data_IF_383108838557
#
_entry.id   IF_383108838557
#
_cell.length_a   1.000
_cell.length_b   1.000
_cell.length_c   1.000
_cell.angle_alpha   90.00
_cell.angle_beta   90.00
_cell.angle_gamma   90.00
#
_symmetry.space_group_name_H-M   'P 1'
#
loop_
_entity.id
_entity.type
_entity.pdbx_description
1 polymer ?
#
# COMPACT_ATOMS: atom_id res chain seq x y z
N UNK A 1 -44.87 -25.46 -1.78
CA UNK A 1 -43.28 -25.60 -2.68
C UNK A 1 -42.81 -25.82 -1.55
N UNK A 2 -42.04 -27.08 -1.62
CA UNK A 2 -40.88 -27.32 -0.27
C UNK A 2 -39.62 -26.45 -0.36
N UNK A 3 -39.39 -25.72 0.53
CA UNK A 3 -38.20 -25.05 0.41
C UNK A 3 -36.63 -26.00 0.08
N UNK A 4 -36.38 -25.72 -1.02
CA UNK A 4 -34.94 -26.62 -1.45
C UNK A 4 -33.43 -26.02 -0.25
N UNK A 5 -33.49 -26.50 0.76
CA UNK A 5 -32.19 -26.09 1.43
C UNK A 5 -31.12 -27.09 1.02
N UNK A 6 -30.02 -26.01 0.29
CA UNK A 6 -28.60 -26.52 -0.30
C UNK A 6 -27.96 -26.87 1.77
N UNK A 7 -27.42 -27.81 1.11
CA UNK A 7 -26.42 -28.30 2.28
C UNK A 7 -25.00 -27.67 1.99
N UNK A 8 -24.56 -26.96 2.57
CA UNK A 8 -23.24 -26.71 2.25
C UNK A 8 -22.34 -26.54 3.71
N UNK A 9 -22.50 -28.13 4.58
CA UNK A 9 -21.93 -27.98 5.79
C UNK A 9 -19.80 -29.15 5.32
N UNK A 10 -20.38 -28.94 3.73
CA UNK A 10 -18.72 -29.47 3.04
C UNK A 10 -18.17 -28.28 2.78
N UNK A 11 -18.30 -27.44 2.90
CA UNK A 11 -17.50 -26.60 2.02
C UNK A 11 -16.52 -25.73 2.69
N UNK A 12 -15.02 -25.65 2.36
CA UNK A 12 -14.55 -25.40 3.29
C UNK A 12 -14.05 -23.87 4.13
N UNK A 13 -13.90 -23.87 5.26
CA UNK A 13 -13.95 -22.72 5.97
C UNK A 13 -12.92 -21.51 5.92
N UNK A 14 -12.22 -21.62 4.79
CA UNK A 14 -11.79 -20.49 4.37
C UNK A 14 -11.38 -21.28 2.62
N UNK A 15 -10.66 -20.06 1.88
CA UNK A 15 -10.35 -20.66 0.44
C UNK A 15 -8.81 -19.40 0.62
N UNK A 16 -8.74 -19.22 -0.93
CA UNK A 16 -7.79 -18.15 -1.41
C UNK A 16 -8.20 -17.08 -2.67
N UNK A 17 -7.53 -16.49 -2.61
CA UNK A 17 -8.01 -15.09 -3.46
C UNK A 17 -9.59 -15.07 -4.15
N UNK A 18 -10.07 -15.10 -5.13
CA UNK A 18 -11.32 -14.55 -5.62
C UNK A 18 -12.69 -15.57 -4.88
N UNK A 19 -11.87 -16.41 -4.33
CA UNK A 19 -13.11 -17.70 -3.84
C UNK A 19 -13.57 -17.30 -2.60
N UNK A 20 -12.77 -16.28 -2.22
CA UNK A 20 -13.51 -15.63 -0.46
C UNK A 20 -13.72 -14.21 -0.77
N UNK A 21 -14.98 -13.67 -0.06
CA UNK A 21 -15.49 -12.55 -0.03
C UNK A 21 -14.58 -11.32 0.28
N UNK A 22 -13.53 -11.62 1.44
CA UNK A 22 -12.16 -10.26 1.75
C UNK A 22 -11.31 -9.92 0.24
N UNK A 23 -11.47 -10.87 -0.34
CA UNK A 23 -10.38 -10.69 -1.22
C UNK A 23 -11.44 -9.50 -2.07
N UNK A 24 -12.69 -9.82 -2.36
CA UNK A 24 -13.49 -8.51 -3.52
C UNK A 24 -13.51 -7.33 -2.67
N UNK A 25 -13.78 -7.12 -1.41
CA UNK A 25 -13.12 -6.16 -0.37
C UNK A 25 -12.26 -5.15 -0.68
N UNK A 26 -11.11 -6.12 -0.26
CA UNK A 26 -9.82 -5.40 -0.74
C UNK A 26 -9.56 -4.72 -1.91
N UNK A 27 -10.27 -5.68 -3.28
CA UNK A 27 -9.95 -5.36 -4.38
C UNK A 27 -10.82 -4.20 -4.84
N UNK A 28 -12.41 -3.83 -4.33
CA UNK A 28 -12.94 -3.26 -4.84
C UNK A 28 -12.29 -1.68 -3.50
N UNK A 29 -12.16 -1.63 -2.37
CA UNK A 29 -11.17 -0.86 -2.05
C UNK A 29 -9.91 -0.29 -2.29
N UNK A 30 -8.91 -0.75 -3.29
CA UNK A 30 -8.21 -0.68 -4.26
C UNK A 30 -8.26 0.45 -5.68
N UNK A 31 -9.46 -0.37 -6.19
CA UNK A 31 -10.55 0.50 -7.26
C UNK A 31 -10.70 1.96 -6.75
N UNK A 32 -11.33 2.17 -5.29
CA UNK A 32 -11.65 3.29 -5.08
C UNK A 32 -10.85 4.44 -4.86
N UNK A 33 -9.85 3.59 -4.31
CA UNK A 33 -8.63 4.67 -3.91
C UNK A 33 -7.86 4.62 -5.00
N UNK A 34 -7.29 3.94 -5.71
CA UNK A 34 -7.01 3.94 -6.97
C UNK A 34 -7.51 5.08 -8.10
N UNK A 35 -8.90 5.44 -7.78
CA UNK A 35 -9.29 6.51 -8.30
C UNK A 35 -9.13 7.70 -7.67
N UNK A 36 -9.21 7.56 -6.31
CA UNK A 36 -8.76 8.65 -5.57
C UNK A 36 -7.41 9.33 -5.70
N UNK A 37 -6.21 8.64 -6.21
CA UNK A 37 -4.96 8.80 -6.99
C UNK A 37 -4.99 9.43 -8.09
N UNK A 38 -5.68 8.83 -9.08
CA UNK A 38 -5.89 9.26 -10.42
C UNK A 38 -6.31 10.63 -10.03
N UNK A 39 -7.46 11.10 -9.43
CA UNK A 39 -7.99 12.30 -9.63
C UNK A 39 -7.03 13.11 -9.05
N UNK A 40 -6.64 12.68 -7.56
CA UNK A 40 -5.38 13.57 -7.14
C UNK A 40 -4.43 14.11 -8.06
N UNK A 41 -3.95 13.11 -8.70
CA UNK A 41 -2.78 13.03 -9.58
C UNK A 41 -3.40 14.06 -11.17
N UNK A 42 -4.75 13.71 -11.46
CA UNK A 42 -5.25 14.81 -12.63
C UNK A 42 -5.53 16.35 -11.98
N UNK A 43 -5.36 16.29 -10.91
CA UNK A 43 -5.95 18.21 -10.17
C UNK A 43 -4.73 18.61 -10.09
N UNK A 44 -3.27 17.47 -9.81
CA UNK A 44 -1.94 18.47 -9.97
C UNK A 44 -1.73 18.38 -11.08
N UNK A 45 -2.09 17.79 -12.49
CA UNK A 45 -1.46 18.27 -13.94
C UNK A 45 -2.41 19.18 -14.20
N UNK A 46 -3.52 18.93 -14.35
CA UNK A 46 -4.70 20.42 -14.40
C UNK A 46 -4.28 21.82 -14.09
N UNK A 47 -3.91 21.81 -13.11
CA UNK A 47 -3.43 23.20 -12.00
C UNK A 47 -1.52 23.00 -12.68
N UNK A 48 -0.98 22.66 -13.06
CA UNK A 48 0.04 22.40 -13.71
C UNK A 48 0.08 23.16 -15.16
N UNK A 49 -0.77 22.39 -16.05
CA UNK A 49 -0.88 23.01 -17.24
C UNK A 49 -1.68 24.32 -17.29
N UNK A 50 -2.43 25.22 -16.73
CA UNK A 50 -2.72 25.72 -16.59
C UNK A 50 -2.42 27.05 -15.99
N UNK A 51 -1.76 26.69 -14.71
CA UNK A 51 -1.13 27.77 -14.40
C UNK A 51 -0.16 28.61 -14.55
N UNK A 52 0.21 29.73 -15.03
CA UNK A 52 1.43 30.44 -16.08
C UNK A 52 2.72 30.45 -14.76
N UNK A 53 2.22 30.40 -13.67
CA UNK A 53 3.20 30.70 -12.69
C UNK A 53 3.75 29.34 -11.68
N UNK A 54 2.95 28.19 -12.19
CA UNK A 54 3.25 26.53 -11.52
C UNK A 54 4.75 26.37 -11.36
N UNK A 55 5.72 26.46 -12.51
CA UNK A 55 7.51 26.61 -12.37
C UNK A 55 7.40 27.06 -11.00
N UNK A 56 7.38 28.45 -10.81
CA UNK A 56 7.59 29.09 -9.46
C UNK A 56 7.23 28.42 -8.63
N UNK A 57 5.85 28.34 -8.42
CA UNK A 57 5.32 27.36 -7.28
C UNK A 57 6.17 26.25 -6.49
N UNK A 58 6.25 25.06 -7.47
CA UNK A 58 6.70 23.85 -7.83
C UNK A 58 8.45 23.85 -7.73
N UNK A 59 8.71 23.68 -6.27
CA UNK A 59 9.85 23.78 -5.88
C UNK A 59 10.61 21.81 -5.72
N UNK A 60 11.22 21.43 -6.45
CA UNK A 60 11.83 20.23 -6.48
C UNK A 60 12.40 20.17 -5.13
N UNK A 61 11.41 18.79 -4.51
CA UNK A 61 11.53 17.91 -3.63
C UNK A 61 12.47 17.32 -3.50
N UNK A 62 13.26 16.76 -2.51
CA UNK A 62 14.59 16.26 -1.80
C UNK A 62 14.66 14.55 -2.66
N UNK A 63 15.21 13.96 -3.97
CA UNK A 63 15.64 12.89 -4.42
C UNK A 63 16.11 12.19 -3.45
N UNK A 64 17.09 12.23 -2.85
CA UNK A 64 17.63 11.27 -1.69
C UNK A 64 16.32 10.09 -1.02
N UNK A 65 15.71 11.08 -0.21
CA UNK A 65 14.92 10.53 0.68
C UNK A 65 13.73 9.38 -0.13
N UNK A 66 13.31 9.83 -1.21
CA UNK A 66 12.01 9.41 -1.93
C UNK A 66 12.71 8.28 -2.74
N UNK A 67 14.41 8.14 -3.16
CA UNK A 67 14.72 7.28 -4.02
C UNK A 67 14.80 5.84 -2.90
N UNK A 68 15.47 6.79 -1.88
CA UNK A 68 15.59 5.44 -0.80
C UNK A 68 13.92 4.80 -0.69
N UNK A 69 13.36 5.59 -0.24
CA UNK A 69 11.59 5.06 0.14
C UNK A 69 11.25 4.21 -1.39
N UNK A 70 11.72 4.87 -2.83
CA UNK A 70 11.33 3.75 -3.79
C UNK A 70 11.89 2.77 -3.89
N UNK A 71 13.38 2.49 -3.43
CA UNK A 71 14.11 1.55 -3.64
C UNK A 71 13.83 0.77 -2.32
N UNK A 72 13.47 0.80 -1.42
CA UNK A 72 12.73 -0.33 0.00
C UNK A 72 11.72 -1.17 -0.73
N UNK A 73 10.91 0.13 -0.98
CA UNK A 73 9.11 -0.01 -1.64
C UNK A 73 9.11 -1.21 -2.41
N UNK A 74 9.83 -0.76 -3.65
CA UNK A 74 10.16 -1.95 -4.15
C UNK A 74 10.77 -3.55 -4.50
N UNK A 75 11.68 -2.91 -3.82
CA UNK A 75 12.73 -4.23 -3.14
C UNK A 75 11.68 -5.35 -2.36
N UNK A 76 10.71 -4.72 -1.56
CA UNK A 76 9.75 -5.24 -0.35
C UNK A 76 8.78 -6.06 -0.90
N UNK A 77 8.54 -5.62 -2.70
CA UNK A 77 7.63 -6.67 -3.18
C UNK A 77 7.93 -8.48 -3.37
N UNK A 78 9.35 -8.59 -3.21
CA UNK A 78 10.47 -9.66 -3.31
C UNK A 78 9.34 -10.73 -2.02
N UNK A 79 9.86 -10.54 -0.72
CA UNK A 79 9.79 -10.96 0.93
C UNK A 79 7.86 -10.63 0.01
N UNK A 80 7.36 -10.29 0.12
CA UNK A 80 5.78 -10.08 -0.01
C UNK A 80 5.50 -11.22 -1.24
N UNK A 81 5.92 -11.57 -2.11
CA UNK A 81 5.55 -12.29 -2.65
C UNK A 81 5.85 -13.78 -2.49
N UNK A 82 6.97 -13.83 -1.77
CA UNK A 82 7.18 -15.01 -1.28
C UNK A 82 6.38 -15.58 0.02
N UNK A 83 5.77 -14.22 0.67
CA UNK A 83 4.57 -14.78 2.05
C UNK A 83 3.51 -15.40 1.18
N UNK A 84 2.90 -14.46 0.11
CA UNK A 84 1.87 -15.05 -0.53
C UNK A 84 2.08 -16.91 -1.21
N UNK A 85 2.69 -17.02 -1.68
CA UNK A 85 2.77 -18.32 -1.97
C UNK A 85 3.44 -19.05 -0.44
N UNK A 86 3.95 -18.57 0.85
CA UNK A 86 4.32 -19.54 1.80
C UNK A 86 2.94 -19.74 2.14
N UNK A 87 1.82 -18.70 2.40
CA UNK A 87 0.54 -18.56 2.80
C UNK A 87 -0.41 -19.85 1.74
N UNK A 88 -0.05 -19.44 0.76
CA UNK A 88 -0.96 -20.92 -0.08
C UNK A 88 -0.58 -22.31 -0.10
N UNK A 89 0.68 -22.53 0.74
CA UNK A 89 0.97 -23.58 0.86
C UNK A 89 1.23 -24.21 2.29
N UNK A 90 0.29 -23.44 3.14
CA UNK A 90 0.12 -23.09 4.23
C UNK A 90 1.49 -23.20 5.49
N UNK A 91 2.58 -23.26 4.82
CA UNK A 91 4.00 -23.07 5.49
C UNK A 91 3.83 -21.96 6.60
N UNK A 92 3.05 -22.21 7.88
CA UNK A 92 3.67 -21.28 8.99
C UNK A 92 4.88 -20.93 9.61
N UNK A 93 5.80 -21.99 9.55
CA UNK A 93 7.33 -21.36 9.90
C UNK A 93 8.05 -20.25 8.85
N UNK A 94 7.65 -20.49 7.38
CA UNK A 94 7.75 -19.38 6.40
C UNK A 94 6.92 -18.06 6.25
N UNK A 95 5.80 -18.50 6.38
CA UNK A 95 5.10 -17.24 6.83
C UNK A 95 5.27 -16.72 8.22
N UNK A 96 5.77 -16.68 9.59
CA UNK A 96 5.98 -16.08 10.36
C UNK A 96 7.60 -15.42 9.95
N UNK A 97 8.38 -16.27 9.28
CA UNK A 97 9.78 -15.58 9.56
C UNK A 97 9.45 -14.30 8.39
N UNK A 98 8.34 -14.26 7.43
CA UNK A 98 8.48 -13.32 6.01
C UNK A 98 7.65 -12.21 6.99
N UNK A 99 6.38 -12.55 7.61
CA UNK A 99 5.72 -11.03 7.90
C UNK A 99 6.94 -10.34 9.19
N UNK A 100 7.71 -11.12 10.19
CA UNK A 100 8.78 -10.54 10.64
C UNK A 100 9.55 -9.49 9.89
N UNK A 101 10.20 -10.57 8.53
CA UNK A 101 11.26 -9.60 7.26
C UNK A 101 10.07 -8.49 7.04
N UNK A 102 9.14 -8.42 6.57
CA UNK A 102 8.24 -7.63 6.18
C UNK A 102 7.70 -6.91 7.18
N UNK A 103 7.25 -6.59 8.59
CA UNK A 103 7.18 -5.87 9.18
C UNK A 103 8.26 -4.57 9.45
N UNK A 104 9.71 -5.54 9.21
CA UNK A 104 10.85 -4.48 9.73
C UNK A 104 11.13 -3.64 8.38
N UNK A 105 10.90 -3.90 7.14
CA UNK A 105 10.94 -3.28 6.46
C UNK A 105 9.68 -2.37 6.43
N UNK A 106 8.70 -2.50 6.92
CA UNK A 106 7.67 -1.69 6.87
C UNK A 106 7.73 -0.35 7.75
N UNK A 107 8.71 -0.73 8.66
CA UNK A 107 8.97 0.20 10.15
C UNK A 107 10.23 1.15 9.50
N UNK A 108 10.93 0.44 8.40
CA UNK A 108 12.01 1.34 7.75
C UNK A 108 11.23 2.08 6.81
N UNK A 109 10.37 1.92 5.94
CA UNK A 109 9.76 2.94 5.07
C UNK A 109 8.64 3.84 5.87
N UNK A 110 8.18 3.17 6.85
CA UNK A 110 7.63 4.88 7.93
C UNK A 110 8.49 5.68 8.69
N UNK A 111 10.12 5.07 8.50
CA UNK A 111 10.87 5.66 9.00
C UNK A 111 11.33 7.32 7.75
N UNK A 112 11.58 6.65 6.49
CA UNK A 112 11.98 7.31 5.68
C UNK A 112 10.73 8.04 5.39
N UNK A 113 9.41 7.85 5.40
CA UNK A 113 8.50 8.75 4.96
C UNK A 113 8.48 9.86 6.00
N UNK A 114 8.73 9.56 7.36
CA UNK A 114 8.87 10.94 8.24
C UNK A 114 9.81 11.52 8.17
N UNK A 115 11.24 11.21 7.79
CA UNK A 115 12.36 11.97 7.30
C UNK A 115 12.00 12.65 5.91
N UNK A 116 11.48 11.88 5.00
CA UNK A 116 10.97 12.77 4.01
C UNK A 116 9.79 14.09 4.34
N UNK A 117 8.83 13.77 5.08
CA UNK A 117 8.19 14.95 5.53
C UNK A 117 8.65 16.01 6.45
N UNK A 118 9.45 15.39 7.44
CA UNK A 118 10.64 17.14 8.05
C UNK A 118 11.51 17.48 6.91
N UNK A 119 12.15 17.04 5.72
CA UNK A 119 12.71 17.64 4.99
C UNK A 119 12.18 18.39 3.51
N UNK A 120 10.59 18.36 3.71
CA UNK A 120 9.98 18.80 2.88
C UNK A 120 10.20 20.49 2.61
N UNK A 121 10.25 21.15 1.44
CA UNK A 121 10.43 22.61 1.42
C UNK A 121 9.37 23.35 1.23
N UNK A 122 8.10 22.92 1.56
CA UNK A 122 6.80 23.31 1.54
C UNK A 122 5.81 22.80 2.53
N UNK A 123 5.62 23.68 3.15
CA UNK A 123 3.72 23.35 3.62
C UNK A 123 2.56 23.18 2.86
N UNK A 124 1.67 22.22 3.34
CA UNK A 124 0.25 22.15 2.83
C UNK A 124 -0.56 23.12 2.87
N UNK A 125 -0.16 24.33 3.44
CA UNK A 125 -0.87 25.77 3.58
C UNK A 125 -0.76 27.14 2.60
N UNK A 126 1.18 26.62 1.80
CA UNK A 126 1.64 27.33 1.34
C UNK A 126 0.90 27.94 0.42
N UNK A 127 0.97 27.24 -1.26
CA UNK A 127 0.39 27.51 -2.65
C UNK A 127 -0.80 26.13 -2.86
N UNK A 128 -1.28 26.18 -3.69
CA UNK A 128 -1.67 24.97 -4.60
C UNK A 128 -0.86 23.84 -4.37
N UNK A 129 0.35 23.56 -5.26
CA UNK A 129 1.44 22.62 -5.13
C UNK A 129 1.42 21.91 -3.98
N UNK A 130 2.43 22.99 -2.85
CA UNK A 130 2.00 22.09 -1.28
C UNK A 130 1.15 21.60 -1.04
N UNK A 131 -0.02 21.87 -1.13
CA UNK A 131 -1.21 21.29 -0.88
C UNK A 131 -1.64 19.74 -1.66
N UNK A 132 -1.14 19.89 -3.03
CA UNK A 132 -1.13 18.61 -3.22
C UNK A 132 0.07 17.83 -2.95
N UNK A 133 1.12 18.19 -2.92
CA UNK A 133 2.31 17.51 -2.59
C UNK A 133 1.82 16.69 -0.99
N UNK A 134 1.60 17.43 -0.26
CA UNK A 134 1.03 17.04 0.91
C UNK A 134 -0.07 15.93 1.07
N UNK A 135 -1.14 15.98 0.26
CA UNK A 135 -2.27 15.41 -0.13
C UNK A 135 -2.08 13.87 -0.51
N UNK A 136 -1.16 14.14 -1.52
CA UNK A 136 -1.02 12.62 -2.70
C UNK A 136 0.11 12.17 -1.78
N UNK A 137 1.15 12.54 -0.94
CA UNK A 137 2.79 11.87 -0.32
C UNK A 137 1.61 11.26 1.23
N UNK A 138 0.36 12.17 1.86
CA UNK A 138 -0.17 12.23 3.08
C UNK A 138 -0.72 10.61 2.84
N UNK A 139 -1.69 10.37 1.85
CA UNK A 139 -2.88 10.02 1.34
C UNK A 139 -1.84 8.29 1.19
N UNK A 140 -0.76 8.26 0.19
CA UNK A 140 -0.14 7.07 0.12
C UNK A 140 0.48 6.52 1.52
N UNK A 141 1.35 7.35 2.27
CA UNK A 141 1.82 7.32 3.38
C UNK A 141 0.73 6.75 4.58
N UNK A 142 -0.59 6.88 4.66
CA UNK A 142 -1.57 6.13 5.55
C UNK A 142 -1.53 5.15 4.85
N UNK A 143 -1.89 4.54 3.54
CA UNK A 143 -1.95 3.47 3.19
C UNK A 143 -0.66 2.40 3.57
N UNK A 144 0.67 2.73 3.60
CA UNK A 144 1.65 2.07 3.94
C UNK A 144 1.84 1.90 5.79
N UNK A 145 1.27 3.16 6.18
CA UNK A 145 1.16 2.64 7.96
C UNK A 145 0.17 1.64 7.94
N UNK A 146 -1.57 1.75 7.82
CA UNK A 146 -2.46 0.63 7.75
C UNK A 146 -1.88 -0.41 6.98
N UNK A 147 -1.06 -0.87 5.89
CA UNK A 147 -0.50 -2.14 6.09
C UNK A 147 0.10 -2.33 6.62
N UNK A 148 1.14 -2.15 7.17
CA UNK A 148 2.01 -1.77 8.17
C UNK A 148 2.04 -2.59 9.58
N UNK A 149 0.87 -1.96 9.81
CA UNK A 149 -0.15 -2.48 11.07
C UNK A 149 -1.06 -3.55 10.85
N UNK A 150 -1.58 -3.18 9.70
CA UNK A 150 -1.86 -5.15 9.37
C UNK A 150 -0.71 -6.29 9.34
N UNK A 151 -0.11 -5.81 8.67
CA UNK A 151 0.79 -6.84 8.44
C UNK A 151 2.01 -7.03 10.33
N UNK A 152 1.84 -6.49 10.81
CA UNK A 152 2.51 -6.11 12.59
C UNK A 152 1.08 -7.30 13.22
N UNK A 153 -0.09 -7.02 12.77
CA UNK A 153 -0.89 -7.63 13.79
C UNK A 153 -1.17 -9.20 13.24
N UNK A 154 -1.04 -9.46 11.97
CA UNK A 154 -0.88 -10.70 10.87
C UNK A 154 0.39 -11.75 11.79
N UNK A 155 1.77 -11.05 11.99
CA UNK A 155 2.84 -11.49 12.16
C UNK A 155 2.79 -11.97 13.51
N UNK A 156 2.03 -10.92 15.02
CA UNK A 156 1.23 -11.41 16.42
C UNK A 156 0.78 -12.89 16.33
N UNK A 157 -0.62 -12.41 15.46
CA UNK A 157 -1.34 -13.78 15.38
C UNK A 157 -1.38 -14.85 15.00
N UNK A 158 -0.40 -14.76 13.69
CA UNK A 158 0.22 -16.38 13.50
C UNK A 158 1.33 -16.84 14.64
N UNK A 159 1.88 -16.41 15.33
CA UNK A 159 2.28 -16.53 16.45
C UNK A 159 1.92 -17.17 18.09
N UNK A 160 0.19 -16.79 17.40
CA UNK A 160 -0.63 -17.41 18.29
C UNK A 160 -1.28 -19.03 18.19
N UNK A 161 -2.31 -19.26 18.53
CA UNK A 161 -2.89 -20.27 18.67
C UNK A 161 -4.01 -20.44 17.16
N UNK A 162 -4.33 -18.86 16.50
CA UNK A 162 -5.10 -18.72 15.75
C UNK A 162 -4.27 -18.72 14.07
N UNK A 163 -2.86 -18.96 14.38
CA UNK A 163 -1.82 -18.74 13.21
C UNK A 163 -1.76 -19.74 12.36
N UNK A 164 -2.99 -20.71 12.03
CA UNK A 164 -3.44 -21.60 11.21
C UNK A 164 -4.87 -21.51 10.31
N UNK A 165 -5.18 -21.91 9.22
CA UNK A 165 -6.46 -22.50 8.49
C UNK A 165 -6.48 -20.66 7.83
N UNK A 166 -7.77 -19.61 8.22
CA UNK A 166 -8.22 -18.35 7.64
C UNK A 166 -6.73 -17.57 7.53
N UNK A 167 -5.92 -17.56 8.65
CA UNK A 167 -4.77 -16.69 8.64
C UNK A 167 -4.07 -16.79 7.41
N UNK A 168 -3.68 -18.15 6.44
CA UNK A 168 -2.79 -18.23 5.55
C UNK A 168 -3.86 -17.32 4.61
N UNK A 169 -5.46 -17.26 4.44
CA UNK A 169 -5.80 -16.43 3.38
C UNK A 169 -5.22 -15.07 3.84
N UNK A 170 -6.12 -14.77 4.98
CA UNK A 170 -5.87 -13.33 5.65
C UNK A 170 -4.48 -12.35 5.23
N UNK A 171 -3.45 -13.69 5.31
CA UNK A 171 -1.98 -13.63 4.62
C UNK A 171 -1.67 -13.23 3.43
N UNK A 172 -2.59 -14.06 2.30
CA UNK A 172 -2.17 -13.66 0.83
C UNK A 172 -3.20 -12.42 0.87
N UNK A 173 -4.37 -12.21 1.01
CA UNK A 173 -4.85 -10.66 1.11
C UNK A 173 -4.27 -9.54 1.22
N UNK A 174 -3.38 -9.73 2.70
CA UNK A 174 -2.55 -8.66 3.03
C UNK A 174 -1.37 -8.56 1.87
N UNK A 175 -0.97 -9.53 1.37
CA UNK A 175 -0.03 -9.42 0.33
C UNK A 175 -0.48 -8.85 -0.92
N UNK A 176 -1.68 -9.39 -1.06
CA UNK A 176 -2.48 -8.69 -1.78
C UNK A 176 -2.45 -7.08 -2.11
N UNK A 177 -2.70 -6.40 -1.01
CA UNK A 177 -3.03 -5.18 -0.77
C UNK A 177 -1.67 -4.77 -0.96
N UNK A 178 -0.72 -5.47 -0.23
CA UNK A 178 0.55 -4.62 -0.48
C UNK A 178 1.14 -3.98 -2.07
N UNK A 179 0.68 -5.35 -3.34
CA UNK A 179 1.18 -4.78 -4.68
C UNK A 179 0.50 -3.11 -4.76
N UNK A 180 -0.73 -3.06 -4.47
CA UNK A 180 -1.25 -1.62 -4.53
C UNK A 180 -0.54 -0.77 -4.09
N UNK A 181 -0.23 -0.58 -2.92
CA UNK A 181 0.41 0.26 -2.50
C UNK A 181 1.26 0.45 -3.32
N UNK A 182 2.46 -0.67 -3.52
CA UNK A 182 3.81 -0.43 -4.52
C UNK A 182 3.24 0.12 -5.99
N UNK A 183 2.49 -0.32 -6.52
CA UNK A 183 2.24 0.34 -7.59
C UNK A 183 1.17 1.44 -7.64
N UNK A 184 0.81 2.18 -7.18
CA UNK A 184 0.17 3.15 -6.94
C UNK A 184 1.17 4.56 -6.21
N UNK A 185 2.50 3.99 -6.15
CA UNK A 185 3.74 4.89 -5.59
C UNK A 185 4.28 5.68 -6.94
N UNK A 186 4.37 4.39 -8.18
CA UNK A 186 4.81 4.42 -9.01
C UNK A 186 4.68 6.09 -9.99
N UNK A 187 3.33 6.43 -10.05
CA UNK A 187 3.40 7.37 -10.54
C UNK A 187 3.07 8.49 -10.01
N UNK A 188 2.92 8.32 -8.42
CA UNK A 188 3.08 9.35 -8.09
C UNK A 188 4.69 9.75 -7.82
N UNK A 189 5.36 8.81 -7.55
CA UNK A 189 7.10 9.72 -7.31
C UNK A 189 7.36 10.21 -9.00
N UNK A 190 6.70 9.87 -10.62
CA UNK A 190 6.77 10.61 -11.53
C UNK A 190 6.33 11.79 -11.44
N UNK A 191 5.01 11.86 -11.05
CA UNK A 191 4.42 13.28 -10.97
C UNK A 191 5.06 14.15 -10.16
N UNK A 192 5.75 13.58 -9.03
CA UNK A 192 6.08 14.57 -8.00
C UNK A 192 7.45 14.51 -7.59
N UNK A 193 8.46 14.12 -7.81
CA UNK A 193 9.69 13.64 -8.06
C UNK A 193 10.33 14.32 -9.73
N UNK A 194 9.62 13.77 -10.15
CA UNK A 194 10.55 14.13 -11.94
C UNK A 194 9.72 15.39 -12.88
N UNK A 195 8.59 15.16 -12.99
CA UNK A 195 7.98 16.43 -13.62
C UNK A 195 8.62 17.73 -13.20
N UNK A 196 8.53 17.78 -11.47
CA UNK A 196 8.73 19.26 -11.56
C UNK A 196 10.72 19.79 -11.96
N UNK A 197 10.94 18.90 -12.81
CA UNK A 197 12.43 18.65 -12.91
C UNK A 197 12.86 18.71 -14.95
N UNK A 198 11.47 18.83 -15.12
CA UNK A 198 11.33 19.45 -16.75
C UNK A 198 11.23 20.27 -16.89
#
# INVERSE_FOLDING_TARGET
>A
MARSVIDVSGLPTYAFGSRVTPWWGTFSFCLLEGTGFALGIGGYLYLAVTNKDWAKDAVPLSLLWSALFTLVLVVSALPNFLIKRAAMRESLRSVRLLLLIMSAIGLVLIGLRIMEFSALPVRWSDNAYGSFVWLLLGLHGVHVLTDVADTLVLAVLMFTRHGTGKRFSDAEDNAFYWYFVVLSWLPLYAVLYWLPRL
#
